data_IF_724494154776
#
_entry.id   IF_724494154776
#
_cell.length_a   1.000
_cell.length_b   1.000
_cell.length_c   1.000
_cell.angle_alpha   90.00
_cell.angle_beta   90.00
_cell.angle_gamma   90.00
#
_symmetry.space_group_name_H-M   'P 1'
#
loop_
_entity.id
_entity.type
_entity.pdbx_description
1 polymer ?
#
# COMPACT_ATOMS: atom_id res chain seq x y z
N UNK A 1 26.61 -63.05 36.04
CA UNK A 1 26.49 -61.31 36.25
C UNK A 1 27.04 -60.57 34.66
N UNK A 2 25.66 -60.13 34.12
CA UNK A 2 24.35 -59.40 33.57
C UNK A 2 25.07 -57.93 34.00
N UNK A 3 25.39 -57.07 33.06
CA UNK A 3 24.24 -56.16 32.53
C UNK A 3 24.35 -55.62 31.00
N UNK A 4 22.96 -55.45 30.47
CA UNK A 4 22.76 -55.01 29.40
C UNK A 4 23.10 -53.96 28.99
N UNK A 5 23.81 -52.53 27.65
CA UNK A 5 22.88 -51.64 27.25
C UNK A 5 23.16 -51.14 26.02
N UNK A 6 22.14 -51.51 25.05
CA UNK A 6 21.34 -50.43 24.65
C UNK A 6 21.76 -49.35 23.79
N UNK A 7 22.37 -49.57 22.81
CA UNK A 7 21.74 -48.51 21.94
C UNK A 7 22.28 -47.07 22.03
N UNK A 8 22.79 -46.24 21.06
CA UNK A 8 22.32 -44.88 20.07
C UNK A 8 23.37 -45.12 18.66
N UNK A 9 22.15 -45.18 17.22
CA UNK A 9 22.70 -45.41 16.40
C UNK A 9 22.62 -43.86 16.27
N UNK A 10 23.43 -42.79 16.32
CA UNK A 10 22.47 -41.47 15.58
C UNK A 10 22.51 -41.33 14.47
N UNK A 11 21.13 -41.66 14.24
CA UNK A 11 20.72 -40.97 12.92
C UNK A 11 20.39 -39.34 12.49
N UNK A 12 21.31 -38.33 12.31
CA UNK A 12 21.54 -37.38 11.72
C UNK A 12 20.04 -36.95 10.68
N UNK A 13 19.36 -36.83 11.26
CA UNK A 13 17.80 -35.86 10.55
C UNK A 13 18.43 -34.78 10.24
N UNK A 14 19.36 -34.84 8.92
CA UNK A 14 19.69 -33.68 7.82
C UNK A 14 18.09 -33.01 7.36
N UNK A 15 17.20 -31.95 8.41
CA UNK A 15 16.49 -31.41 7.60
C UNK A 15 16.44 -30.04 6.96
N UNK A 16 16.73 -30.31 5.44
CA UNK A 16 16.74 -29.78 4.72
C UNK A 16 15.45 -28.47 4.69
N UNK A 17 16.00 -27.81 5.22
CA UNK A 17 15.25 -26.02 5.58
C UNK A 17 15.81 -25.46 4.18
N UNK A 18 15.17 -26.27 3.18
CA UNK A 18 14.85 -25.08 1.78
C UNK A 18 14.21 -23.56 2.24
N UNK A 19 15.26 -22.82 2.74
CA UNK A 19 14.29 -21.35 2.68
C UNK A 19 14.03 -21.13 0.99
N UNK A 20 12.76 -21.09 0.65
CA UNK A 20 12.31 -20.62 -0.59
C UNK A 20 12.39 -19.49 -0.34
N UNK A 21 13.56 -18.49 -1.32
CA UNK A 21 13.76 -17.33 -1.04
C UNK A 21 12.92 -17.07 -2.41
N UNK A 22 11.62 -16.69 -2.35
CA UNK A 22 10.57 -16.55 -3.11
C UNK A 22 11.22 -14.72 -3.52
N UNK A 23 12.20 -14.59 -4.10
CA UNK A 23 12.16 -13.54 -5.51
C UNK A 23 11.07 -12.57 -5.67
N UNK A 24 9.92 -11.94 -4.91
CA UNK A 24 9.07 -11.39 -6.18
C UNK A 24 9.64 -10.31 -7.21
N UNK A 25 8.90 -10.35 -8.39
CA UNK A 25 9.14 -9.90 -9.32
C UNK A 25 9.54 -8.12 -8.88
N UNK A 26 11.25 -8.06 -9.37
CA UNK A 26 11.70 -6.61 -8.84
C UNK A 26 10.59 -5.60 -9.33
N UNK A 27 10.10 -5.71 -10.86
CA UNK A 27 9.00 -4.85 -11.51
C UNK A 27 7.47 -4.30 -10.82
N UNK A 28 7.31 -5.51 -9.29
CA UNK A 28 6.22 -5.18 -9.49
C UNK A 28 5.76 -4.35 -7.63
N UNK A 29 7.10 -3.84 -7.71
CA UNK A 29 7.13 -3.17 -6.55
C UNK A 29 6.47 -1.92 -6.83
N UNK A 30 5.81 -0.96 -5.73
CA UNK A 30 6.03 0.19 -5.59
C UNK A 30 6.81 1.02 -4.64
N UNK A 31 7.29 2.16 -5.40
CA UNK A 31 8.56 2.89 -4.60
C UNK A 31 8.50 4.52 -4.66
N UNK A 32 8.74 4.67 -3.35
CA UNK A 32 9.03 6.45 -3.13
C UNK A 32 10.18 6.94 -3.40
N UNK A 33 10.38 8.09 -3.13
CA UNK A 33 11.67 8.71 -2.58
C UNK A 33 12.92 8.53 -3.74
N UNK A 34 12.90 9.71 -4.54
CA UNK A 34 14.28 9.47 -4.83
C UNK A 34 15.29 10.36 -4.43
N UNK A 35 16.74 9.56 -4.58
CA UNK A 35 17.92 9.90 -4.01
C UNK A 35 19.26 9.22 -4.53
N UNK A 36 20.67 10.01 -4.35
CA UNK A 36 21.53 9.41 -4.48
C UNK A 36 22.57 8.33 -4.19
N UNK A 37 21.88 8.57 -2.57
CA UNK A 37 22.50 7.58 -1.58
C UNK A 37 21.77 6.19 -1.41
N UNK A 38 22.10 5.20 -2.22
CA UNK A 38 21.81 4.02 -2.25
C UNK A 38 21.89 3.35 -1.18
N UNK A 39 22.95 3.46 -0.33
CA UNK A 39 22.78 2.88 1.01
C UNK A 39 21.51 3.15 1.91
N UNK A 40 21.01 4.13 1.86
CA UNK A 40 19.98 4.86 2.30
C UNK A 40 18.58 3.73 2.34
N UNK A 41 18.06 3.66 3.65
CA UNK A 41 16.67 2.72 3.88
C UNK A 41 15.37 3.73 3.04
N UNK A 42 15.55 5.06 2.91
CA UNK A 42 14.75 6.20 2.54
C UNK A 42 14.80 6.47 1.04
N UNK A 43 15.84 5.78 0.35
CA UNK A 43 15.96 5.56 -1.20
C UNK A 43 15.24 4.37 -1.69
N UNK A 44 14.23 4.99 -2.77
CA UNK A 44 13.72 4.07 -3.37
C UNK A 44 12.84 3.11 -2.39
N UNK A 45 12.32 3.73 -0.98
CA UNK A 45 11.42 2.56 -0.10
C UNK A 45 10.46 2.58 -0.50
N UNK A 46 10.00 1.12 -0.47
CA UNK A 46 9.19 0.32 -0.88
C UNK A 46 7.87 0.86 -0.08
N UNK A 47 6.79 0.78 -0.85
CA UNK A 47 5.56 1.23 -0.04
C UNK A 47 4.47 -0.20 0.01
N UNK A 48 4.01 -0.53 1.23
CA UNK A 48 3.23 -1.43 1.48
C UNK A 48 2.11 -1.54 0.69
N UNK A 49 2.04 -2.92 0.08
CA UNK A 49 0.90 -3.82 -0.83
C UNK A 49 -0.32 -4.37 0.00
N UNK A 50 -0.31 -4.38 0.94
CA UNK A 50 -1.21 -4.76 1.64
C UNK A 50 -1.82 -3.85 2.90
N UNK A 51 -2.91 -3.89 3.06
CA UNK A 51 -3.45 -2.99 4.51
C UNK A 51 -2.63 -3.49 5.83
N UNK A 52 -3.08 -4.44 6.18
CA UNK A 52 -2.33 -5.09 7.29
C UNK A 52 -1.16 -4.65 7.33
N UNK A 53 0.06 -4.66 6.55
CA UNK A 53 1.47 -4.07 6.13
C UNK A 53 1.39 -2.23 6.30
N UNK A 54 0.42 -1.75 5.77
CA UNK A 54 0.28 -0.35 5.46
C UNK A 54 -0.02 0.47 7.59
N UNK A 55 -0.82 -0.45 8.09
CA UNK A 55 -0.96 -0.30 9.27
C UNK A 55 0.31 -0.72 10.45
N UNK A 56 0.96 -1.96 10.35
CA UNK A 56 2.09 -2.28 10.83
C UNK A 56 3.36 -1.09 10.42
N UNK A 57 3.08 -0.63 9.53
CA UNK A 57 4.09 0.53 8.89
C UNK A 57 3.49 1.84 9.48
N UNK A 58 2.70 1.95 10.75
CA UNK A 58 2.26 3.22 10.83
C UNK A 58 1.08 4.18 9.88
N UNK A 59 0.57 3.68 8.84
CA UNK A 59 -0.50 4.25 8.26
C UNK A 59 -1.83 4.42 8.78
N UNK A 60 -2.17 5.51 9.10
CA UNK A 60 -3.66 5.51 9.62
C UNK A 60 -4.54 5.64 8.52
N UNK A 61 -6.33 4.96 8.78
CA UNK A 61 -6.80 5.09 8.02
C UNK A 61 -7.68 6.26 7.97
N UNK A 62 -7.94 7.11 7.07
CA UNK A 62 -8.95 7.74 6.34
C UNK A 62 -10.90 7.15 7.02
N UNK A 63 -11.04 8.84 7.05
CA UNK A 63 -13.06 8.57 7.16
C UNK A 63 -13.55 8.01 5.56
N UNK A 64 -14.66 7.88 5.46
CA UNK A 64 -15.59 8.04 4.76
C UNK A 64 -15.53 7.08 3.18
N UNK A 65 -15.00 5.80 2.94
CA UNK A 65 -14.65 5.11 1.99
C UNK A 65 -15.87 3.83 2.19
N UNK A 66 -16.07 3.80 0.66
CA UNK A 66 -16.46 1.91 0.09
C UNK A 66 -17.96 2.08 1.03
N UNK A 67 -18.67 3.21 1.73
CA UNK A 67 -19.78 3.50 2.13
C UNK A 67 -20.76 5.10 1.81
N UNK A 68 -21.07 5.03 0.22
CA UNK A 68 -21.23 6.11 -0.02
C UNK A 68 -20.12 7.21 0.01
N UNK A 69 -19.22 6.93 -0.47
CA UNK A 69 -17.63 7.99 0.19
C UNK A 69 -17.90 8.64 -1.63
N UNK A 70 -17.06 9.71 -0.89
CA UNK A 70 -16.55 10.22 -2.38
C UNK A 70 -15.16 9.83 -2.85
N UNK A 71 -14.76 8.83 -2.51
CA UNK A 71 -13.52 7.65 -3.00
C UNK A 71 -14.07 6.43 -2.81
N UNK A 72 -13.37 5.37 -3.31
CA UNK A 72 -13.49 4.05 -3.96
C UNK A 72 -12.33 3.71 -3.00
N UNK A 73 -12.31 2.59 -2.54
CA UNK A 73 -11.27 1.40 -1.47
C UNK A 73 -10.79 2.29 -0.07
N UNK A 74 -10.48 1.73 0.79
CA UNK A 74 -9.49 1.94 2.34
C UNK A 74 -8.34 2.64 2.01
N UNK A 75 -8.42 4.12 2.08
CA UNK A 75 -7.60 4.81 2.17
C UNK A 75 -6.48 4.98 3.26
N UNK A 76 -5.50 5.00 3.58
CA UNK A 76 -4.08 5.25 4.61
C UNK A 76 -3.21 6.38 4.14
N UNK A 77 -2.99 7.08 5.55
CA UNK A 77 -1.89 7.84 5.02
C UNK A 77 -0.83 7.89 5.94
N UNK A 78 0.70 7.75 5.92
CA UNK A 78 1.46 8.00 6.85
C UNK A 78 1.37 9.37 7.63
N UNK A 79 1.22 9.30 8.71
CA UNK A 79 1.42 10.92 9.40
C UNK A 79 0.77 11.92 8.98
N UNK A 80 0.94 13.36 8.63
CA UNK A 80 0.58 14.52 7.72
C UNK A 80 1.22 14.18 5.96
N UNK A 81 1.55 13.35 5.81
CA UNK A 81 2.23 13.42 4.43
C UNK A 81 1.00 12.95 3.45
N UNK A 82 0.46 14.27 2.69
CA UNK A 82 -0.43 13.54 1.73
C UNK A 82 0.31 13.38 0.31
N UNK A 83 1.04 13.62 0.02
CA UNK A 83 1.91 13.02 -1.03
C UNK A 83 1.50 11.49 -1.61
N UNK A 84 1.36 10.82 -0.80
CA UNK A 84 1.27 9.74 -0.99
C UNK A 84 -0.04 8.91 -0.02
N UNK A 85 -0.78 9.28 -0.46
CA UNK A 85 -2.12 8.03 0.23
C UNK A 85 -2.53 6.96 -0.36
N UNK A 86 -2.23 5.64 0.05
CA UNK A 86 -2.74 4.25 -0.14
C UNK A 86 -4.02 4.39 -0.17
N UNK A 87 -4.25 3.43 -1.76
CA UNK A 87 -5.56 2.69 -1.54
C UNK A 87 -5.99 1.33 -1.59
N UNK A 88 -6.47 1.07 -0.72
CA UNK A 88 -6.60 -0.71 -0.52
C UNK A 88 -8.14 -1.04 -1.11
N UNK A 89 -8.27 -2.11 -1.64
CA UNK A 89 -9.77 -2.94 -2.17
C UNK A 89 -10.15 -3.49 -0.39
N UNK A 90 -11.30 -3.72 -0.83
CA UNK A 90 -11.93 -4.15 0.53
C UNK A 90 -11.76 -5.32 1.24
N UNK A 91 -10.62 -6.39 0.32
CA UNK A 91 -9.99 -7.12 0.59
C UNK A 91 -8.51 -6.81 1.16
N UNK A 92 -7.83 -6.01 1.09
CA UNK A 92 -7.32 -5.24 1.75
C UNK A 92 -5.77 -5.01 0.70
N UNK A 93 -6.12 -5.22 -0.66
CA UNK A 93 -4.82 -5.57 -1.64
C UNK A 93 -5.00 -3.83 -2.41
N UNK A 94 -4.00 -3.41 -2.61
CA UNK A 94 -3.23 -2.36 -3.10
C UNK A 94 -4.02 -1.77 -4.42
N UNK A 95 -4.72 -1.30 -4.59
CA UNK A 95 -6.07 -0.69 -5.38
C UNK A 95 -5.42 0.30 -6.45
N UNK A 96 -4.99 1.32 -5.76
CA UNK A 96 -4.49 2.59 -5.95
C UNK A 96 -3.80 3.56 -5.62
N UNK A 97 -3.29 4.88 -5.63
CA UNK A 97 -2.52 5.79 -4.93
C UNK A 97 -3.33 7.29 -5.16
N UNK A 98 -3.42 8.21 -4.28
CA UNK A 98 -3.92 9.25 -4.57
C UNK A 98 -2.60 10.72 -3.62
N UNK A 99 -2.66 11.62 -4.36
CA UNK A 99 -1.59 12.63 -4.48
C UNK A 99 -2.70 13.66 -4.26
N UNK A 100 -2.19 13.86 -2.72
CA UNK A 100 -3.32 15.32 -1.95
C UNK A 100 -2.46 16.29 -2.16
N UNK A 101 -2.79 17.82 -2.57
CA UNK A 101 -2.20 19.30 -2.58
C UNK A 101 -3.27 19.93 -1.84
N UNK A 102 -2.62 20.59 -0.50
CA UNK A 102 -3.19 21.71 0.63
C UNK A 102 -3.92 22.63 -0.52
N UNK A 103 -4.76 22.90 0.34
CA UNK A 103 -5.98 23.95 -0.57
C UNK A 103 -5.18 25.27 -0.16
N UNK A 104 -4.44 25.50 0.70
CA UNK A 104 -3.59 26.61 1.28
C UNK A 104 -2.81 26.79 0.37
N UNK A 105 -1.95 25.86 0.22
CA UNK A 105 -0.62 25.77 -0.63
C UNK A 105 -0.96 26.51 -1.46
N UNK A 106 -2.04 25.57 -3.02
CA UNK A 106 -2.91 26.52 -4.08
C UNK A 106 -3.07 27.61 -4.06
N UNK A 107 -3.67 28.36 -3.28
CA UNK A 107 -4.12 29.45 -2.89
C UNK A 107 -2.81 30.99 -2.57
N UNK A 108 -1.88 29.83 -1.80
CA UNK A 108 -0.63 30.84 -1.74
C UNK A 108 0.45 31.04 -2.92
N UNK A 109 0.27 30.03 -3.87
CA UNK A 109 0.62 30.14 -5.47
C UNK A 109 -0.06 31.29 -6.67
N UNK A 110 -1.05 31.11 -6.03
CA UNK A 110 -1.82 32.03 -6.42
C UNK A 110 -1.73 32.10 -8.28
N UNK A 111 -1.96 30.48 -8.71
CA UNK A 111 -2.42 29.78 -10.11
C UNK A 111 -3.64 30.57 -10.61
N UNK A 112 -3.49 30.41 -11.94
CA UNK A 112 -4.23 30.35 -12.87
C UNK A 112 -5.47 29.00 -13.10
N UNK A 113 -4.77 28.06 -12.64
CA UNK A 113 -5.56 26.70 -12.92
C UNK A 113 -6.66 26.78 -11.26
N UNK A 114 -7.87 26.43 -12.03
CA UNK A 114 -8.71 26.33 -11.27
C UNK A 114 -9.33 24.59 -10.92
N UNK A 115 -8.87 24.49 -9.61
CA UNK A 115 -8.60 22.80 -8.90
C UNK A 115 -9.99 22.57 -8.90
N UNK A 116 -10.78 23.04 -8.22
CA UNK A 116 -12.21 23.10 -8.38
C UNK A 116 -13.22 22.75 -9.38
N UNK A 117 -12.55 23.37 -10.58
CA UNK A 117 -13.51 23.54 -11.60
C UNK A 117 -13.20 21.55 -12.48
N UNK A 118 -12.10 21.35 -12.06
CA UNK A 118 -11.15 20.30 -13.11
C UNK A 118 -12.13 18.82 -12.69
N UNK A 119 -12.26 18.04 -12.50
CA UNK A 119 -12.87 16.69 -12.45
C UNK A 119 -11.67 15.81 -11.85
N UNK A 120 -10.16 16.02 -12.08
CA UNK A 120 -9.46 15.39 -11.77
C UNK A 120 -9.55 15.61 -10.00
N UNK A 121 -9.15 16.53 -9.81
CA UNK A 121 -9.03 17.15 -8.14
C UNK A 121 -10.17 17.12 -7.44
N UNK A 122 -10.38 16.32 -6.08
CA UNK A 122 -11.31 16.42 -5.10
C UNK A 122 -11.23 16.72 -3.93
N UNK A 123 -11.75 17.97 -3.65
CA UNK A 123 -11.61 18.27 -2.05
C UNK A 123 -12.18 17.16 -1.16
N UNK A 124 -11.41 17.08 -0.82
CA UNK A 124 -11.82 16.38 0.75
C UNK A 124 -11.21 16.81 1.69
N UNK A 125 -11.60 16.31 3.35
CA UNK A 125 -11.09 16.94 4.34
C UNK A 125 -10.04 16.26 5.01
N UNK A 126 -8.97 16.05 5.74
CA UNK A 126 -8.46 15.02 6.64
C UNK A 126 -7.93 15.86 7.75
N UNK A 127 -7.92 14.47 8.98
CA UNK A 127 -7.16 14.97 10.02
C UNK A 127 -7.43 16.15 11.12
N UNK A 128 -8.29 16.52 11.15
CA UNK A 128 -8.92 18.16 11.68
C UNK A 128 -9.51 19.19 10.82
N UNK A 129 -10.14 19.12 9.43
CA UNK A 129 -10.62 19.62 8.87
C UNK A 129 -9.70 20.58 8.15
N UNK A 130 -8.52 19.74 7.74
CA UNK A 130 -7.18 20.44 6.60
C UNK A 130 -7.97 19.92 5.20
N UNK A 131 -8.58 20.86 4.71
CA UNK A 131 -8.69 20.96 3.10
C UNK A 131 -7.77 20.97 2.16
N UNK A 132 -7.65 19.60 1.36
CA UNK A 132 -6.79 19.11 0.21
C UNK A 132 -7.06 18.46 -1.13
N UNK A 133 -7.29 18.75 -2.05
CA UNK A 133 -7.45 18.56 -3.45
C UNK A 133 -6.34 17.15 -3.48
N UNK A 134 -7.40 16.06 -3.60
CA UNK A 134 -6.76 14.96 -4.50
C UNK A 134 -6.95 14.37 -5.61
N UNK A 135 -5.68 14.19 -6.25
CA UNK A 135 -5.93 13.44 -7.92
C UNK A 135 -5.75 12.12 -7.16
N UNK A 136 -6.77 11.53 -7.47
CA UNK A 136 -6.85 9.97 -7.27
C UNK A 136 -6.48 9.03 -8.96
N UNK A 137 -5.78 8.33 -8.55
CA UNK A 137 -5.22 7.05 -9.58
C UNK A 137 -5.93 5.94 -8.99
N UNK A 138 -6.68 5.14 -9.52
CA UNK A 138 -7.37 3.33 -9.44
C UNK A 138 -6.24 2.71 -10.36
N UNK A 139 -5.89 1.97 -10.07
CA UNK A 139 -4.85 0.79 -11.03
C UNK A 139 -5.58 -0.68 -11.00
N UNK A 140 -6.57 -0.62 -10.32
CA UNK A 140 -7.79 -2.05 -10.67
C UNK A 140 -8.93 -1.23 -11.10
N UNK A 141 -9.86 -2.09 -11.81
CA UNK A 141 -11.13 -1.83 -12.01
C UNK A 141 -11.88 -1.27 -10.49
N UNK A 142 -12.21 0.36 -10.70
CA UNK A 142 -12.98 0.84 -10.00
C UNK A 142 -14.44 0.04 -8.96
N UNK A 143 -14.97 -0.69 -10.03
CA UNK A 143 -16.28 -1.19 -9.48
C UNK A 143 -15.92 -2.32 -9.07
N UNK A 144 -15.12 -3.13 -8.33
CA UNK A 144 -14.72 -4.07 -7.91
C UNK A 144 -13.78 -3.66 -6.49
N UNK A 145 -13.72 -2.40 -6.16
CA UNK A 145 -12.67 -1.97 -5.22
C UNK A 145 -13.06 -1.74 -3.86
N UNK A 146 -14.67 -1.73 -3.86
CA UNK A 146 -15.65 -1.78 -3.00
C UNK A 146 -16.81 -2.85 -2.89
N UNK A 147 -16.70 -4.00 -3.88
CA UNK A 147 -17.89 -4.45 -4.52
C UNK A 147 -17.69 -5.93 -4.42
N UNK A 148 -16.68 -6.40 -4.06
CA UNK A 148 -16.01 -7.79 -3.42
C UNK A 148 -14.59 -7.85 -3.74
N UNK A 149 -13.82 -7.27 -4.17
CA UNK A 149 -11.70 -6.50 -4.32
C UNK A 149 -11.78 -7.62 -4.96
N UNK A 150 -9.99 -7.99 -5.05
CA UNK A 150 -9.86 -8.94 -5.74
C UNK A 150 -9.56 -10.43 -4.76
N UNK A 151 -9.44 -11.20 -5.78
CA UNK A 151 -9.09 -12.74 -5.28
C UNK A 151 -7.63 -12.46 -4.97
N UNK A 152 -7.06 -13.23 -4.44
CA UNK A 152 -5.58 -13.46 -3.98
C UNK A 152 -4.91 -14.45 -5.46
N UNK A 153 -5.15 -15.42 -5.65
CA UNK A 153 -4.38 -16.18 -5.99
C UNK A 153 -4.77 -16.15 -7.61
N UNK A 154 -6.08 -15.54 -8.28
CA UNK A 154 -6.61 -15.05 -9.65
C UNK A 154 -6.13 -13.79 -10.01
N UNK A 155 -6.24 -12.62 -9.07
CA UNK A 155 -6.25 -11.88 -9.86
C UNK A 155 -4.84 -10.76 -8.86
N UNK A 156 -4.40 -11.29 -7.69
CA UNK A 156 -3.60 -10.23 -7.11
C UNK A 156 -2.50 -10.62 -7.47
N UNK A 157 -2.03 -12.12 -7.29
CA UNK A 157 -0.74 -12.57 -7.76
C UNK A 157 -0.43 -12.45 -8.97
N UNK A 158 -1.62 -12.34 -10.20
CA UNK A 158 -1.06 -12.51 -11.38
C UNK A 158 -1.02 -11.11 -11.81
N UNK A 159 -1.78 -10.09 -11.73
CA UNK A 159 -1.78 -8.94 -11.89
C UNK A 159 -0.66 -8.03 -11.44
N UNK A 160 -0.69 -8.19 -9.86
CA UNK A 160 0.14 -7.40 -9.14
C UNK A 160 -0.61 -6.42 -8.42
N UNK A 161 0.04 -5.28 -9.00
CA UNK A 161 -0.32 -4.10 -8.41
C UNK A 161 -1.13 -3.14 -9.26
N UNK A 162 -1.69 -3.80 -10.49
CA UNK A 162 -2.49 -3.26 -11.82
C UNK A 162 -3.10 -3.66 -12.47
N UNK A 163 -4.03 -3.49 -13.34
CA UNK A 163 -4.94 -4.14 -14.34
C UNK A 163 -4.58 -3.32 -15.35
#
# INVERSE_FOLDING_TARGET
>A
MLYSAFGLFAVVVLVNNAVFVQSEPTWQNIRVTWGLNLFSSRVFAKLPKTESKARSEGFVRLAGECNGGKFLGHRYMKGLDTAAVLIYDVNGYFAGIQHGIPKNDVEKVNTTFSFEKSSAYQLDKVLGDEEIYFLTTYLVDPNIICNGGRTKDQQYEEQGIGT
#
